data_IF_766912323007
#
_entry.id   IF_766912323007
#
_cell.length_a   1.000
_cell.length_b   1.000
_cell.length_c   1.000
_cell.angle_alpha   90.00
_cell.angle_beta   90.00
_cell.angle_gamma   90.00
#
_symmetry.space_group_name_H-M   'P 1'
#
loop_
_entity.id
_entity.type
_entity.pdbx_description
1 polymer ?
#
# COMPACT_ATOMS: atom_id res chain seq x y z
N UNK A 1 11.61 12.23 -11.99
CA UNK A 1 10.96 10.85 -12.36
C UNK A 1 10.98 10.60 -13.62
N UNK A 2 11.77 9.60 -13.78
CA UNK A 2 12.12 8.98 -15.31
C UNK A 2 10.94 8.47 -15.46
N UNK A 3 10.13 8.98 -16.62
CA UNK A 3 8.99 7.94 -17.57
C UNK A 3 9.89 6.85 -17.62
N UNK A 4 9.73 5.89 -17.01
CA UNK A 4 10.42 4.51 -17.64
C UNK A 4 9.77 4.16 -19.17
N UNK A 5 10.36 4.81 -20.09
CA UNK A 5 9.72 4.17 -21.76
C UNK A 5 9.64 2.55 -21.78
N UNK A 6 8.88 1.89 -21.44
CA UNK A 6 8.63 0.37 -22.36
C UNK A 6 8.40 0.73 -23.39
N UNK A 7 9.47 -0.65 -24.13
CA UNK A 7 9.86 -0.91 -25.25
C UNK A 7 8.16 -1.57 -25.27
N UNK A 8 8.37 -1.55 -27.21
CA UNK A 8 7.04 -2.70 -27.84
C UNK A 8 6.97 -3.80 -27.24
N UNK A 9 8.35 -4.71 -27.11
CA UNK A 9 8.60 -5.72 -27.14
C UNK A 9 8.10 -6.14 -25.78
N UNK A 10 8.67 -5.50 -24.78
CA UNK A 10 7.98 -5.70 -23.54
C UNK A 10 6.75 -5.15 -22.93
N UNK A 11 5.68 -4.68 -23.78
CA UNK A 11 4.21 -4.33 -23.83
C UNK A 11 3.85 -5.77 -24.23
N UNK A 12 4.17 -6.07 -25.76
CA UNK A 12 3.75 -7.12 -26.63
C UNK A 12 4.12 -8.42 -25.64
N UNK A 13 4.92 -8.85 -24.50
CA UNK A 13 5.21 -9.64 -23.81
C UNK A 13 4.27 -9.96 -22.91
N UNK A 14 3.67 -8.77 -22.26
CA UNK A 14 3.15 -8.41 -21.06
C UNK A 14 1.68 -8.84 -21.72
N UNK A 15 1.22 -8.44 -22.67
CA UNK A 15 -0.29 -8.44 -22.72
C UNK A 15 -0.53 -9.87 -23.88
N UNK A 16 0.79 -10.76 -24.39
CA UNK A 16 0.21 -12.09 -24.91
C UNK A 16 0.82 -12.70 -23.82
N UNK A 17 0.99 -12.79 -22.67
CA UNK A 17 1.29 -13.26 -20.89
C UNK A 17 -0.01 -13.71 -20.67
N UNK A 18 -0.64 -11.96 -20.13
CA UNK A 18 -1.97 -12.04 -20.01
C UNK A 18 -3.60 -13.27 -20.91
N UNK A 19 -3.00 -13.43 -21.85
CA UNK A 19 -4.02 -13.95 -23.01
C UNK A 19 -3.73 -15.66 -22.39
N UNK A 20 -2.42 -16.06 -22.07
CA UNK A 20 -2.71 -17.34 -21.72
C UNK A 20 -2.56 -17.20 -20.32
N UNK A 21 -3.26 -16.78 -19.10
CA UNK A 21 -3.09 -16.40 -17.63
C UNK A 21 -1.73 -16.45 -17.20
N UNK A 22 -1.33 -15.58 -17.36
CA UNK A 22 0.66 -15.50 -17.15
C UNK A 22 1.18 -14.51 -17.05
N UNK A 23 1.49 -13.80 -15.79
CA UNK A 23 2.37 -12.44 -15.49
C UNK A 23 3.74 -12.78 -15.35
N UNK A 24 4.36 -11.63 -15.79
CA UNK A 24 5.72 -11.27 -15.53
C UNK A 24 6.81 -12.16 -14.64
N UNK A 25 6.07 -12.42 -13.71
CA UNK A 25 6.49 -12.88 -12.41
C UNK A 25 5.91 -14.32 -12.22
N UNK A 26 5.30 -15.27 -13.35
CA UNK A 26 4.94 -16.20 -13.19
C UNK A 26 3.44 -16.56 -12.32
N UNK A 27 3.20 -15.81 -11.94
CA UNK A 27 1.41 -15.76 -11.58
C UNK A 27 0.26 -16.13 -12.13
N UNK A 28 -1.39 -16.34 -11.89
CA UNK A 28 -1.85 -16.30 -12.64
C UNK A 28 -2.28 -14.70 -12.70
N UNK A 29 -3.46 -14.70 -13.60
CA UNK A 29 -4.15 -13.27 -13.71
C UNK A 29 -5.02 -13.13 -12.20
N UNK A 30 -5.05 -13.92 -11.38
CA UNK A 30 -5.86 -13.44 -10.25
C UNK A 30 -4.94 -13.59 -8.68
N UNK A 31 -3.83 -14.33 -9.14
CA UNK A 31 -2.99 -14.59 -7.74
C UNK A 31 -2.65 -13.22 -7.22
N UNK A 32 -2.76 -13.19 -6.06
CA UNK A 32 -2.46 -12.08 -5.04
C UNK A 32 -0.53 -12.37 -5.25
N UNK A 33 0.11 -11.13 -4.70
CA UNK A 33 1.22 -11.52 -4.19
C UNK A 33 1.40 -11.76 -2.81
N UNK A 34 2.92 -12.40 -2.29
CA UNK A 34 2.85 -13.13 -1.12
C UNK A 34 2.38 -11.76 0.08
N UNK A 35 1.23 -11.41 0.96
CA UNK A 35 1.54 -10.51 1.86
C UNK A 35 2.22 -11.18 3.43
N UNK A 36 2.69 -10.53 3.62
CA UNK A 36 3.79 -10.53 5.38
C UNK A 36 3.08 -9.75 5.99
N UNK A 37 2.44 -9.33 7.43
CA UNK A 37 1.42 -8.57 8.12
C UNK A 37 2.27 -8.78 9.24
N UNK A 38 2.98 -7.38 9.80
CA UNK A 38 4.14 -7.43 11.65
C UNK A 38 3.51 -6.38 11.85
N UNK A 39 2.79 -6.67 13.04
CA UNK A 39 2.15 -5.32 14.14
C UNK A 39 3.20 -4.97 15.30
N UNK A 40 2.80 -4.17 15.37
CA UNK A 40 3.67 -3.75 16.99
C UNK A 40 5.09 -3.29 16.33
N UNK A 41 5.27 -2.64 15.26
CA UNK A 41 6.81 -2.21 14.60
C UNK A 41 6.76 -0.90 15.02
N UNK A 42 6.14 0.09 15.37
CA UNK A 42 6.52 1.19 15.34
C UNK A 42 6.22 1.14 17.26
N UNK A 43 6.87 1.63 17.98
CA UNK A 43 6.93 1.62 19.47
C UNK A 43 6.08 2.60 20.20
N UNK A 44 6.83 3.98 19.39
CA UNK A 44 5.76 5.52 20.19
C UNK A 44 4.65 5.31 19.36
N UNK A 45 3.96 4.23 18.67
CA UNK A 45 2.49 4.72 17.87
C UNK A 45 1.64 3.93 19.02
N UNK A 46 0.38 4.66 19.44
CA UNK A 46 -0.76 3.20 19.96
C UNK A 46 -1.40 2.68 19.50
N UNK A 47 -0.69 1.95 17.80
CA UNK A 47 -0.72 0.68 17.01
C UNK A 47 0.14 1.12 15.93
N UNK A 48 1.01 -0.13 15.36
CA UNK A 48 1.13 0.08 14.59
C UNK A 48 1.44 -1.38 13.24
N UNK A 49 1.20 -1.15 11.81
CA UNK A 49 1.64 -2.46 11.06
C UNK A 49 2.16 -2.33 10.15
N UNK A 50 3.29 -2.78 9.73
CA UNK A 50 3.82 -3.00 8.56
C UNK A 50 3.44 -3.86 7.64
N UNK A 51 2.84 -3.68 6.45
CA UNK A 51 2.51 -4.88 5.14
C UNK A 51 3.48 -4.83 4.55
N UNK A 52 4.22 -6.20 4.11
CA UNK A 52 4.64 -6.17 2.78
C UNK A 52 3.90 -6.81 1.70
N UNK A 53 3.86 -6.78 0.51
CA UNK A 53 3.32 -7.49 -0.49
C UNK A 53 4.35 -7.47 -1.93
N UNK A 54 4.96 -8.74 -2.16
CA UNK A 54 5.97 -8.47 -2.78
C UNK A 54 6.78 -7.16 -2.65
N UNK A 55 6.97 -6.48 -3.88
CA UNK A 55 8.34 -5.69 -3.24
C UNK A 55 7.17 -4.09 -3.11
N UNK A 56 6.08 -4.54 -2.93
CA UNK A 56 5.73 -3.04 -2.06
C UNK A 56 5.30 -3.00 -0.70
N UNK A 57 6.13 -2.19 0.00
CA UNK A 57 6.12 -1.92 1.32
C UNK A 57 5.36 -1.00 1.83
N UNK A 58 4.65 -1.34 3.07
CA UNK A 58 3.51 -0.12 3.73
C UNK A 58 4.14 0.19 5.07
N UNK A 59 3.87 1.45 5.40
CA UNK A 59 4.18 1.42 7.26
C UNK A 59 3.22 2.12 7.65
N UNK A 60 2.21 1.74 8.58
CA UNK A 60 1.42 2.22 9.00
C UNK A 60 1.07 2.26 10.49
N UNK A 61 0.47 3.64 10.87
CA UNK A 61 1.01 4.03 12.67
C UNK A 61 -0.30 4.78 12.81
N UNK A 62 -1.07 4.08 13.88
CA UNK A 62 -1.97 4.81 14.62
C UNK A 62 -1.75 5.76 15.80
N UNK A 63 -2.70 6.94 16.13
CA UNK A 63 -2.27 7.70 17.39
C UNK A 63 -3.53 8.17 17.74
N UNK A 64 -3.76 7.82 18.81
CA UNK A 64 -5.12 8.99 19.59
C UNK A 64 -4.52 9.42 20.37
N UNK A 65 -4.81 10.67 20.14
CA UNK A 65 -4.87 12.17 21.51
C UNK A 65 -6.46 12.28 21.65
N UNK A 66 -6.23 12.90 22.52
CA UNK A 66 -7.37 13.43 23.17
C UNK A 66 -7.71 15.00 22.70
N UNK A 67 -8.70 15.79 21.85
CA UNK A 67 -9.00 16.91 21.59
C UNK A 67 -10.29 17.21 21.38
N UNK A 68 -10.47 19.02 21.23
CA UNK A 68 -11.39 19.54 21.21
C UNK A 68 -12.38 18.94 19.98
N UNK A 69 -13.26 18.51 20.23
CA UNK A 69 -14.65 18.49 19.25
C UNK A 69 -14.67 19.29 17.71
N UNK A 70 -15.47 19.08 16.56
CA UNK A 70 -15.90 20.01 15.91
C UNK A 70 -17.24 21.00 16.60
N UNK A 71 -16.97 22.34 16.46
CA UNK A 71 -18.25 22.82 16.54
C UNK A 71 -19.59 22.96 16.25
N UNK A 72 -19.48 21.73 14.87
CA UNK A 72 -20.69 21.58 14.33
C UNK A 72 -21.24 19.92 14.91
N UNK A 73 -20.55 19.19 15.27
CA UNK A 73 -20.61 18.23 16.01
C UNK A 73 -19.99 17.76 17.15
N UNK A 74 -20.66 18.12 18.06
CA UNK A 74 -19.69 18.55 19.63
C UNK A 74 -19.56 16.48 20.35
N UNK A 75 -20.40 15.86 20.11
CA UNK A 75 -20.59 14.71 20.49
C UNK A 75 -19.89 13.66 19.89
N UNK A 76 -19.45 14.14 18.71
CA UNK A 76 -18.58 12.87 17.59
C UNK A 76 -17.45 13.07 17.58
N UNK A 77 -16.29 12.11 17.89
CA UNK A 77 -15.28 11.98 17.23
C UNK A 77 -14.58 12.22 16.16
N UNK A 78 -13.53 12.33 15.78
CA UNK A 78 -13.02 12.24 13.98
C UNK A 78 -11.26 11.75 13.62
N UNK A 79 -11.42 11.53 12.83
CA UNK A 79 -10.51 10.50 12.00
C UNK A 79 -9.89 11.18 11.23
N UNK A 80 -8.72 11.45 11.17
CA UNK A 80 -7.56 11.62 9.93
C UNK A 80 -6.66 11.02 9.83
N UNK A 81 -6.27 10.74 8.51
CA UNK A 81 -5.57 9.85 8.17
C UNK A 81 -4.32 10.65 6.75
N UNK A 82 -3.63 10.32 6.65
CA UNK A 82 -2.68 11.01 5.49
C UNK A 82 -1.90 9.84 5.35
N UNK A 83 -1.63 9.75 3.71
CA UNK A 83 -0.73 9.33 3.44
C UNK A 83 0.45 9.65 2.68
N UNK A 84 1.62 9.31 3.09
CA UNK A 84 3.23 10.03 2.52
C UNK A 84 3.88 8.98 1.79
N UNK A 85 3.81 9.09 0.65
CA UNK A 85 4.84 8.61 -0.97
C UNK A 85 6.01 8.89 -0.46
N UNK A 86 7.03 8.13 0.06
CA UNK A 86 8.55 8.37 -0.04
C UNK A 86 8.95 7.82 -1.37
N UNK A 87 9.48 8.67 -2.23
CA UNK A 87 10.24 8.04 -3.32
C UNK A 87 11.77 8.01 -3.18
N UNK A 88 12.69 7.20 -2.99
CA UNK A 88 13.57 7.50 -2.99
C UNK A 88 14.36 7.13 -4.51
#
# INVERSE_FOLDING_TARGET
MAAVALSEAEKLYIVHGIQEDLRVDGRGCEDYRCAEVETDVVSNTSGSARVKLGHTDILVGVKAEMGTPKLEKPDEGYLEFFVDWLVY
#
